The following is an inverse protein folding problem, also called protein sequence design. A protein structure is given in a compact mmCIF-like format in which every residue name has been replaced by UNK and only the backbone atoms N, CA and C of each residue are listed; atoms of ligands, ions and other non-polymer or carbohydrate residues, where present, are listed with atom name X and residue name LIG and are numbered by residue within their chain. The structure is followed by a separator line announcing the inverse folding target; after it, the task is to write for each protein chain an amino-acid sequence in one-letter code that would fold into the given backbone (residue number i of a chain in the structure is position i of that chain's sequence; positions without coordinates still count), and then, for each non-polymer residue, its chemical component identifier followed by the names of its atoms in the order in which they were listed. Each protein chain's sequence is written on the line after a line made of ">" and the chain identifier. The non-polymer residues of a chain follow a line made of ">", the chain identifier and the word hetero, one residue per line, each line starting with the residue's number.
data_IF_221654318008
#
_entry.id   IF_221654318008
#
_cell.length_a   1.000
_cell.length_b   1.000
_cell.length_c   1.000
_cell.angle_alpha   90.00
_cell.angle_beta   90.00
_cell.angle_gamma   90.00
#
_symmetry.space_group_name_H-M   'P 1'
#
loop_
_entity.id
_entity.type
_entity.pdbx_description
1 polymer ?
#
# COMPACT_ATOMS: atom_id res chain seq x y z
N UNK A 1 -9.60 10.25 -8.51
CA UNK A 1 -8.63 10.18 -9.01
C UNK A 1 -7.24 9.10 -8.38
N UNK A 2 -6.86 9.51 -7.71
CA UNK A 2 -6.01 8.45 -7.20
C UNK A 2 -6.00 7.09 -7.14
N UNK A 3 -6.81 6.36 -6.08
CA UNK A 3 -7.52 5.10 -6.05
C UNK A 3 -7.86 4.38 -7.64
N UNK A 4 -8.45 5.52 -8.20
CA UNK A 4 -9.27 4.48 -9.01
C UNK A 4 -8.42 4.71 -10.98
N UNK A 5 -7.87 5.50 -11.16
CA UNK A 5 -6.68 6.01 -11.83
C UNK A 5 -5.57 5.28 -12.19
N UNK A 6 -4.80 5.53 -11.01
CA UNK A 6 -3.30 5.48 -10.44
C UNK A 6 -3.42 4.41 -10.02
N UNK A 7 -4.19 3.59 -9.22
CA UNK A 7 -3.73 2.36 -8.45
C UNK A 7 -4.79 1.08 -9.02
N UNK A 8 -5.97 1.93 -9.75
CA UNK A 8 -6.70 0.78 -11.29
C UNK A 8 -7.80 0.33 -10.07
N UNK A 9 -8.09 0.83 -8.35
CA UNK A 9 -9.69 0.10 -7.93
C UNK A 9 -10.55 -0.18 -8.57
N UNK A 10 -11.44 -0.90 -8.81
CA UNK A 10 -12.56 -0.60 -9.60
C UNK A 10 -13.18 0.36 -8.63
N UNK A 11 -13.87 0.89 -9.55
CA UNK A 11 -15.10 2.26 -8.17
C UNK A 11 -15.82 1.76 -7.46
N UNK A 12 -16.50 0.48 -8.07
CA UNK A 12 -17.35 -0.51 -7.03
C UNK A 12 -16.79 -0.83 -5.80
N UNK A 13 -15.19 -1.06 -5.60
CA UNK A 13 -14.56 -1.20 -4.18
C UNK A 13 -14.61 -0.04 -3.52
N UNK A 14 -14.46 1.20 -4.38
CA UNK A 14 -13.71 2.21 -3.45
C UNK A 14 -15.57 2.67 -2.97
N UNK A 15 -16.32 2.49 -3.62
CA UNK A 15 -17.66 3.27 -2.72
C UNK A 15 -18.08 2.54 -1.78
N UNK A 16 -17.62 0.87 -1.88
CA UNK A 16 -18.01 -0.03 -0.96
C UNK A 16 -17.02 0.29 0.61
N UNK A 17 -16.48 0.47 0.09
CA UNK A 17 -15.28 0.91 1.41
C UNK A 17 -15.19 2.74 1.77
N UNK A 18 -16.01 2.87 2.48
CA UNK A 18 -15.99 4.41 3.07
C UNK A 18 -14.73 5.13 3.80
N UNK A 19 -13.93 4.08 4.85
CA UNK A 19 -13.56 4.49 5.57
C UNK A 19 -12.13 5.33 4.80
N UNK A 20 -11.82 4.38 3.46
CA UNK A 20 -10.58 4.61 2.76
C UNK A 20 -10.61 6.36 2.78
N UNK A 21 -11.91 7.13 2.64
CA UNK A 21 -11.62 8.50 2.38
C UNK A 21 -11.63 9.69 4.11
N UNK A 22 -11.66 8.83 4.88
CA UNK A 22 -10.97 9.61 6.19
C UNK A 22 -9.55 9.43 6.45
N UNK A 23 -8.50 8.32 5.56
CA UNK A 23 -7.43 8.15 6.06
C UNK A 23 -6.97 9.00 5.34
N UNK A 24 -5.50 9.83 6.31
CA UNK A 24 -4.56 10.94 5.67
C UNK A 24 -4.55 9.95 3.88
N UNK A 25 -4.21 10.78 3.04
CA UNK A 25 -4.06 10.31 1.42
C UNK A 25 -2.25 10.56 1.18
N UNK A 26 -1.71 11.31 2.23
CA UNK A 26 -0.16 11.49 2.41
C UNK A 26 0.38 10.20 3.47
N UNK A 27 0.25 10.39 4.33
CA UNK A 27 0.43 9.35 5.47
C UNK A 27 0.25 8.04 5.75
N UNK A 28 -0.54 7.61 4.80
CA UNK A 28 -1.41 6.51 4.79
C UNK A 28 -1.60 5.69 3.46
N UNK A 29 -2.34 6.04 3.02
CA UNK A 29 -2.93 5.66 1.92
C UNK A 29 -1.60 5.79 0.32
N UNK A 30 -1.08 6.71 -0.04
CA UNK A 30 -0.40 6.61 -1.37
C UNK A 30 0.92 6.02 -0.33
N UNK A 31 2.00 5.81 0.79
CA UNK A 31 2.89 5.17 0.83
C UNK A 31 2.70 3.36 0.87
N UNK A 32 1.52 2.97 1.28
CA UNK A 32 0.88 1.83 1.60
C UNK A 32 0.53 1.25 -0.24
N UNK A 33 -0.10 2.37 -0.65
CA UNK A 33 -0.56 2.04 -2.33
C UNK A 33 0.85 1.83 -3.20
N UNK A 34 2.21 2.73 -2.67
CA UNK A 34 3.40 2.54 -3.43
C UNK A 34 4.21 1.25 -3.33
N UNK A 35 3.80 0.32 -1.77
CA UNK A 35 4.10 -0.57 -1.74
C UNK A 35 3.70 -1.83 -2.53
N UNK A 36 2.32 -1.71 -2.57
CA UNK A 36 1.30 -2.89 -3.21
C UNK A 36 2.11 -2.83 -4.77
N UNK A 37 2.03 -1.39 -5.14
CA UNK A 37 2.37 -1.31 -7.01
C UNK A 37 3.85 -1.88 -7.20
N UNK A 38 5.09 -1.92 -5.88
CA UNK A 38 5.99 -2.21 -6.03
C UNK A 38 6.14 -3.95 -6.04
N UNK A 39 5.22 -4.43 -5.32
CA UNK A 39 5.04 -5.79 -4.71
C UNK A 39 4.36 -6.35 -6.46
N UNK A 40 3.51 -6.15 -6.79
CA UNK A 40 2.90 -5.95 -8.28
C UNK A 40 3.91 -6.19 -9.67
N UNK A 41 4.66 -4.97 -9.42
CA UNK A 41 5.79 -4.95 -10.46
C UNK A 41 6.73 -5.89 -10.42
N UNK A 42 6.81 -6.42 -9.03
CA UNK A 42 7.74 -8.01 -9.06
C UNK A 42 7.00 -9.12 -9.04
N UNK A 43 5.74 -9.00 -9.45
CA UNK A 43 5.28 -10.45 -9.27
C UNK A 43 5.32 -10.76 -7.75
N UNK A 44 5.32 -10.09 -7.10
CA UNK A 44 5.16 -10.97 -5.58
C UNK A 44 3.96 -11.05 -4.90
N UNK A 45 3.06 -10.06 -5.97
CA UNK A 45 1.42 -10.04 -5.41
C UNK A 45 1.00 -10.60 -6.84
N UNK A 46 -0.48 -11.36 -6.88
CA UNK A 46 -1.16 -11.47 -7.87
C UNK A 46 -1.07 -10.51 -9.07
N UNK A 47 -2.09 -11.10 -10.01
CA UNK A 47 -2.31 -10.17 -11.07
C UNK A 47 -3.42 -9.45 -11.30
N UNK A 48 -3.95 -9.73 -9.69
CA UNK A 48 -5.47 -8.44 -9.31
C UNK A 48 -4.90 -7.71 -8.07
N UNK A 49 -5.77 -6.68 -7.98
CA UNK A 49 -5.52 -6.13 -7.28
C UNK A 49 -5.78 -6.63 -5.91
N UNK A 50 -5.11 -6.64 -4.97
CA UNK A 50 -5.53 -7.23 -3.13
C UNK A 50 -6.95 -5.99 -3.05
N UNK A 51 -8.29 -6.54 -2.05
CA UNK A 51 -8.82 -5.84 -1.74
C UNK A 51 -8.39 -4.91 -0.70
N UNK A 52 -9.19 -3.49 -0.86
CA UNK A 52 -9.03 -2.03 -0.38
C UNK A 52 -8.65 -2.05 1.34
N UNK A 53 -9.53 -3.08 1.93
CA UNK A 53 -9.30 -2.98 3.06
C UNK A 53 -8.22 -3.30 4.06
N UNK A 54 -7.85 -4.69 3.17
CA UNK A 54 -6.64 -5.23 4.29
C UNK A 54 -5.24 -4.05 3.63
N UNK A 55 -5.25 -3.50 2.88
CA UNK A 55 -4.61 -2.90 2.65
C UNK A 55 -4.37 -1.31 3.27
N UNK A 56 -5.38 -0.58 3.88
CA UNK A 56 -6.04 0.61 3.98
C UNK A 56 -6.63 0.79 5.39
N UNK A 57 -7.44 -0.14 5.66
CA UNK A 57 -7.94 0.09 6.98
C UNK A 57 -7.51 -0.76 8.49
N UNK A 58 -6.42 -1.75 8.02
CA UNK A 58 -5.50 -1.93 9.08
C UNK A 58 -4.61 -0.99 9.70
N UNK A 59 -3.63 -1.20 10.79
CA UNK A 59 -2.78 -0.83 11.50
C UNK A 59 -1.68 -0.90 10.48
N UNK A 60 -0.20 0.10 11.22
CA UNK A 60 0.32 -0.09 10.09
C UNK A 60 1.56 -1.36 10.78
N UNK A 61 1.79 -1.67 11.53
CA UNK A 61 2.02 -3.28 12.21
C UNK A 61 1.43 -4.02 11.44
N UNK A 62 0.29 -4.25 11.30
CA UNK A 62 -0.18 -5.28 10.48
C UNK A 62 -0.22 -5.81 8.92
N UNK A 63 -0.20 -4.17 8.45
CA UNK A 63 0.43 -3.80 7.25
C UNK A 63 1.74 -4.40 6.53
N UNK A 64 2.77 -4.09 7.15
CA UNK A 64 4.29 -4.20 7.38
C UNK A 64 4.54 -5.54 7.67
N UNK A 65 3.85 -6.52 8.32
CA UNK A 65 3.85 -7.71 8.70
C UNK A 65 3.41 -8.23 7.45
N UNK A 66 1.97 -7.90 6.91
CA UNK A 66 1.80 -8.45 5.59
C UNK A 66 2.36 -8.51 4.51
N UNK A 67 2.61 -7.29 3.94
CA UNK A 67 3.01 -6.67 2.74
C UNK A 67 4.24 -6.76 2.64
N UNK A 68 5.78 -6.52 3.59
CA UNK A 68 6.53 -5.86 3.64
C UNK A 68 7.57 -6.91 4.77
N UNK A 69 7.01 -7.28 5.59
CA UNK A 69 8.29 -8.54 6.42
C UNK A 69 7.88 -9.48 6.06
N UNK A 70 6.77 -10.07 5.48
CA UNK A 70 6.37 -11.41 4.78
C UNK A 70 7.92 -12.05 4.05
N UNK A 71 8.67 -11.37 3.43
CA UNK A 71 9.27 -12.01 2.39
C UNK A 71 10.95 -12.21 2.77
N UNK A 72 11.81 -13.44 2.37
CA UNK A 72 12.36 -13.61 2.84
C UNK A 72 13.85 -13.36 2.53
N UNK A 73 13.62 -12.41 1.37
CA UNK A 73 14.17 -11.15 1.32
C UNK A 73 14.97 -10.09 1.84
N UNK A 74 15.60 -9.81 2.70
CA UNK A 74 15.94 -8.89 3.14
C UNK A 74 16.21 -7.24 2.22
N UNK A 75 16.87 -7.25 1.38
CA UNK A 75 16.93 -6.55 0.13
C UNK A 75 15.68 -5.95 -0.33
N UNK A 76 15.15 -6.62 -0.44
CA UNK A 76 13.44 -6.54 -0.65
C UNK A 76 12.62 -6.01 0.69
N UNK A 77 12.89 -6.27 2.13
CA UNK A 77 12.19 -6.14 2.92
C UNK A 77 12.81 -4.06 2.79
N UNK A 78 14.08 -4.07 2.79
CA UNK A 78 14.74 -2.69 3.00
C UNK A 78 14.01 -2.09 2.39
N UNK A 79 14.00 -2.14 1.03
CA UNK A 79 13.82 -1.44 -0.29
C UNK A 79 11.88 -1.06 -0.11
N UNK A 80 10.81 -2.42 0.19
CA UNK A 80 9.61 -2.08 0.62
C UNK A 80 9.61 -1.03 2.01
N UNK A 81 10.51 -1.15 2.72
CA UNK A 81 9.96 -0.27 4.02
C UNK A 81 10.71 0.93 3.51
N UNK A 82 11.73 1.03 2.50
CA UNK A 82 11.87 2.51 2.22
C UNK A 82 11.06 3.60 1.63
N UNK A 83 10.30 2.51 0.68
CA UNK A 83 9.18 2.88 -0.18
C UNK A 83 8.15 3.35 0.68
N UNK A 84 8.04 2.82 1.85
CA UNK A 84 6.57 3.15 3.07
C UNK A 84 7.19 4.15 3.66
N UNK A 85 8.49 4.62 3.80
CA UNK A 85 8.40 5.74 4.51
C UNK A 85 9.28 7.39 3.96
N UNK A 86 9.67 7.10 2.84
CA UNK A 86 10.16 7.76 1.98
C UNK A 86 9.56 9.36 1.66
N UNK A 87 8.69 9.95 2.24
CA UNK A 87 7.92 10.47 2.73
C UNK A 87 8.26 11.22 4.24
N UNK A 88 8.38 10.59 5.34
CA UNK A 88 8.79 10.31 6.23
C UNK A 88 10.13 11.28 6.57
N UNK A 89 11.31 11.27 5.46
CA UNK A 89 12.42 11.52 5.73
C UNK A 89 12.58 13.01 5.08
N UNK A 90 11.86 13.59 4.31
CA UNK A 90 12.15 14.63 3.56
C UNK A 90 11.58 16.11 4.39
N UNK A 91 10.78 15.44 5.89
CA UNK A 91 10.28 16.73 6.33
C UNK A 91 10.86 16.80 7.81
N UNK A 92 11.90 15.95 7.30
CA UNK A 92 12.61 16.19 8.75
C UNK A 92 14.35 17.31 8.75
#
# INVERSE_FOLDING_TARGET
>A
EFLVKKMNWPLKAVVSTPAVFGYSLEERTVPRCNVIQALMVKGLLGSELPPMSPVLAITDEAFLDKYVRNHDDKELVAELMAIFTERRARNR
#
